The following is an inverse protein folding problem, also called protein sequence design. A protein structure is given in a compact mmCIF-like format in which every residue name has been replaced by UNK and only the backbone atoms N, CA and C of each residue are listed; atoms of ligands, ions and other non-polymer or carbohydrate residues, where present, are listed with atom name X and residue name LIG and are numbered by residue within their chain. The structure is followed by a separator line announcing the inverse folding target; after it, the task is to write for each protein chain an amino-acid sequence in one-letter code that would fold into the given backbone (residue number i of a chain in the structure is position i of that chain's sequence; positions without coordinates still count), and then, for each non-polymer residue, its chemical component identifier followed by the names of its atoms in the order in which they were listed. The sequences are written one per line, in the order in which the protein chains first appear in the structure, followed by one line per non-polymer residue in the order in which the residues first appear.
data_IF_719970080329
#
_entry.id   IF_719970080329
#
_cell.length_a   1.000
_cell.length_b   1.000
_cell.length_c   1.000
_cell.angle_alpha   90.00
_cell.angle_beta   90.00
_cell.angle_gamma   90.00
#
_symmetry.space_group_name_H-M   'P 1'
#
loop_
_entity.id
_entity.type
_entity.pdbx_description
1 polymer ?
#
# COMPACT_ATOMS: atom_id res chain seq x y z
N UNK A 1 14.77 16.77 -5.76
CA UNK A 1 13.66 17.83 -6.58
C UNK A 1 12.99 16.53 -7.59
N UNK A 2 12.08 15.84 -7.95
CA UNK A 2 11.55 14.96 -8.63
C UNK A 2 12.07 14.84 -10.39
N UNK A 3 12.03 16.10 -10.56
CA UNK A 3 12.67 16.50 -12.06
C UNK A 3 14.67 15.80 -11.85
N UNK A 4 14.93 16.66 -11.19
CA UNK A 4 16.12 16.39 -11.25
C UNK A 4 16.60 15.20 -9.69
N UNK A 5 16.20 13.53 -9.47
CA UNK A 5 16.50 13.36 -8.45
C UNK A 5 17.69 12.72 -7.77
N UNK A 6 18.75 12.90 -8.83
CA UNK A 6 20.10 12.58 -8.95
C UNK A 6 20.80 13.76 -9.28
N UNK A 7 21.42 14.65 -8.42
CA UNK A 7 22.16 16.11 -8.71
C UNK A 7 23.41 15.25 -9.27
N UNK A 8 24.02 14.17 -8.67
CA UNK A 8 25.59 13.78 -9.22
C UNK A 8 25.37 13.16 -11.06
N UNK A 9 24.12 12.88 -11.61
CA UNK A 9 24.32 13.38 -12.89
C UNK A 9 24.47 14.47 -13.78
N UNK A 10 25.21 14.19 -14.76
CA UNK A 10 25.90 15.11 -15.67
C UNK A 10 24.48 14.99 -16.74
N UNK A 11 24.52 16.66 -17.29
CA UNK A 11 23.47 16.82 -18.34
C UNK A 11 23.41 15.84 -19.60
N UNK A 12 24.66 15.02 -19.96
CA UNK A 12 24.95 14.27 -21.23
C UNK A 12 23.75 12.81 -20.60
N UNK A 13 23.98 12.74 -19.39
CA UNK A 13 24.08 11.57 -18.60
C UNK A 13 22.71 11.43 -18.13
N UNK A 14 22.00 12.31 -18.29
CA UNK A 14 20.20 12.51 -18.51
C UNK A 14 19.71 12.66 -17.04
N UNK A 15 20.56 14.02 -16.35
CA UNK A 15 19.83 14.57 -15.28
C UNK A 15 18.56 14.89 -15.20
N UNK A 16 18.14 15.40 -16.30
CA UNK A 16 16.28 15.63 -16.49
C UNK A 16 15.89 14.45 -16.58
N UNK A 17 15.15 13.55 -15.47
CA UNK A 17 14.89 12.41 -15.71
C UNK A 17 13.86 12.24 -16.56
N UNK A 18 12.72 13.05 -16.90
CA UNK A 18 11.70 13.26 -17.63
C UNK A 18 11.77 12.96 -18.86
N UNK A 19 13.45 13.84 -19.24
CA UNK A 19 14.07 13.61 -20.82
C UNK A 19 14.54 12.29 -20.87
N UNK A 20 14.74 11.84 -19.88
CA UNK A 20 16.18 10.47 -20.52
C UNK A 20 15.13 9.09 -20.67
N UNK A 21 13.73 9.21 -20.92
CA UNK A 21 13.32 7.74 -21.86
C UNK A 21 13.73 7.83 -23.40
N UNK A 22 13.34 6.96 -23.71
CA UNK A 22 13.55 6.33 -25.44
C UNK A 22 12.16 7.15 -26.40
N UNK A 23 11.13 7.56 -25.45
CA UNK A 23 10.21 8.27 -25.98
C UNK A 23 10.22 9.32 -26.34
N UNK A 24 11.29 10.24 -25.29
CA UNK A 24 11.78 12.01 -25.15
C UNK A 24 13.17 11.93 -25.60
N UNK A 25 13.77 11.42 -26.53
CA UNK A 25 15.49 11.73 -27.08
C UNK A 25 15.48 12.67 -27.64
N UNK A 26 14.18 13.12 -28.37
CA UNK A 26 14.75 14.67 -28.79
C UNK A 26 14.36 15.47 -28.15
N UNK A 27 14.17 15.75 -26.97
CA UNK A 27 14.29 16.39 -25.96
C UNK A 27 15.44 16.86 -25.48
N UNK A 28 15.92 15.18 -24.85
CA UNK A 28 16.99 15.55 -24.33
C UNK A 28 18.40 16.10 -25.46
N UNK A 29 18.01 16.35 -26.81
CA UNK A 29 18.78 16.31 -27.98
C UNK A 29 18.77 18.17 -28.34
N UNK A 30 17.56 18.29 -27.85
CA UNK A 30 17.55 19.79 -27.60
C UNK A 30 18.06 20.65 -26.59
N UNK A 31 17.92 19.71 -25.31
CA UNK A 31 18.63 20.31 -23.80
C UNK A 31 20.60 20.67 -24.52
N UNK A 32 20.76 19.25 -24.66
CA UNK A 32 22.67 19.18 -25.00
C UNK A 32 22.40 20.54 -25.93
N UNK A 33 21.83 20.50 -27.40
CA UNK A 33 22.21 21.45 -28.53
C UNK A 33 22.21 22.90 -27.55
N UNK A 34 21.10 23.40 -26.90
CA UNK A 34 21.00 24.30 -25.86
C UNK A 34 22.16 24.69 -25.34
N UNK A 35 22.23 23.34 -24.20
CA UNK A 35 23.32 23.76 -23.31
C UNK A 35 24.69 24.08 -24.46
N UNK A 36 25.33 23.50 -24.89
CA UNK A 36 26.38 23.93 -26.02
C UNK A 36 26.28 25.36 -26.23
N UNK A 37 24.85 25.95 -27.26
CA UNK A 37 24.92 27.03 -27.47
C UNK A 37 25.20 28.10 -26.49
N UNK A 38 24.75 27.85 -25.31
CA UNK A 38 24.96 29.19 -23.89
C UNK A 38 26.61 28.86 -23.45
N UNK A 39 27.33 27.69 -23.61
CA UNK A 39 28.55 27.24 -22.62
C UNK A 39 28.08 26.70 -21.70
N UNK A 40 27.03 25.45 -21.35
CA UNK A 40 26.84 25.03 -19.99
C UNK A 40 27.65 23.67 -20.43
N UNK A 41 28.36 23.19 -19.29
CA UNK A 41 28.98 22.36 -19.78
C UNK A 41 27.92 21.26 -19.34
N UNK A 42 28.23 20.56 -19.92
CA UNK A 42 27.18 19.21 -20.08
C UNK A 42 27.80 17.69 -19.08
N UNK A 43 29.00 18.11 -18.92
CA UNK A 43 29.65 16.43 -18.50
C UNK A 43 29.93 16.92 -17.18
N UNK A 44 29.47 17.55 -16.16
CA UNK A 44 30.03 18.17 -14.83
C UNK A 44 28.50 17.87 -14.26
N UNK A 45 28.33 17.26 -12.61
CA UNK A 45 27.52 16.74 -12.00
C UNK A 45 26.66 18.21 -12.40
N UNK A 46 25.34 17.82 -12.78
CA UNK A 46 24.19 18.49 -12.15
C UNK A 46 24.31 19.95 -10.43
N UNK A 47 24.51 19.11 -9.94
CA UNK A 47 25.18 19.90 -7.97
C UNK A 47 26.55 20.72 -8.58
N UNK A 48 26.91 20.75 -9.53
CA UNK A 48 28.38 21.66 -9.79
C UNK A 48 27.84 22.79 -11.00
N UNK A 49 26.76 22.84 -11.74
CA UNK A 49 26.12 23.82 -12.46
C UNK A 49 26.08 24.88 -11.69
N UNK A 50 26.65 25.98 -12.35
CA UNK A 50 25.53 27.43 -11.85
C UNK A 50 24.55 27.43 -10.87
N UNK A 51 23.96 28.42 -10.23
CA UNK A 51 22.51 28.22 -10.02
C UNK A 51 21.72 29.10 -11.52
N UNK A 52 22.72 29.81 -12.10
CA UNK A 52 22.19 30.62 -13.32
C UNK A 52 21.84 29.74 -14.46
N UNK A 53 22.50 28.80 -14.96
CA UNK A 53 22.83 27.68 -15.76
C UNK A 53 21.54 26.93 -15.70
N UNK A 54 21.46 26.50 -14.22
CA UNK A 54 19.94 25.66 -13.83
C UNK A 54 18.67 26.19 -13.86
N UNK A 55 18.80 27.58 -13.55
CA UNK A 55 17.47 28.62 -14.21
C UNK A 55 16.93 28.51 -15.79
N UNK A 56 18.43 28.76 -16.21
CA UNK A 56 18.60 28.77 -17.49
C UNK A 56 17.88 27.48 -18.41
N UNK A 57 18.45 26.36 -17.88
CA UNK A 57 17.87 24.73 -18.20
C UNK A 57 16.12 24.96 -17.80
N UNK A 58 16.09 25.34 -16.22
CA UNK A 58 14.93 24.71 -15.57
C UNK A 58 13.47 25.72 -16.45
N UNK A 59 13.70 27.25 -16.74
CA UNK A 59 12.95 28.27 -16.31
C UNK A 59 12.55 29.11 -17.90
N UNK A 60 13.58 29.41 -18.51
CA UNK A 60 13.99 29.99 -19.87
C UNK A 60 13.89 29.46 -21.43
N UNK A 61 13.06 29.71 -21.51
CA UNK A 61 12.62 29.12 -23.24
C UNK A 61 13.01 29.97 -24.42
N UNK A 62 13.52 29.51 -25.56
CA UNK A 62 14.18 29.98 -26.29
C UNK A 62 13.87 29.29 -27.78
N UNK A 63 13.53 30.01 -29.13
CA UNK A 63 13.48 29.38 -30.38
C UNK A 63 14.30 27.81 -30.15
N UNK A 64 13.58 26.83 -30.64
CA UNK A 64 14.59 25.33 -30.56
C UNK A 64 14.44 24.87 -29.25
N UNK A 65 14.41 25.39 -28.35
CA UNK A 65 14.59 25.21 -26.39
C UNK A 65 13.20 25.26 -26.21
N UNK A 66 12.42 24.49 -25.55
CA UNK A 66 11.63 24.76 -24.06
C UNK A 66 12.19 24.05 -22.80
N UNK A 67 12.55 25.00 -22.10
CA UNK A 67 12.80 24.63 -20.75
C UNK A 67 11.82 23.84 -20.03
N UNK A 68 12.33 23.08 -19.03
CA UNK A 68 11.66 22.10 -18.25
C UNK A 68 10.71 22.53 -17.47
N UNK A 69 10.53 23.64 -17.10
CA UNK A 69 9.08 23.95 -16.46
C UNK A 69 8.27 24.76 -17.40
N UNK A 70 7.89 25.36 -18.28
CA UNK A 70 7.68 25.49 -19.18
C UNK A 70 6.91 24.31 -20.45
N UNK A 71 7.50 23.39 -19.98
CA UNK A 71 7.48 21.96 -20.78
C UNK A 71 6.04 21.46 -20.60
N UNK A 72 6.58 21.25 -19.07
CA UNK A 72 5.21 20.65 -18.05
C UNK A 72 4.05 21.94 -18.06
N UNK A 73 4.62 22.60 -18.53
CA UNK A 73 3.21 23.91 -18.61
C UNK A 73 2.33 23.91 -19.57
N UNK A 74 3.17 23.41 -20.68
CA UNK A 74 2.43 22.76 -22.09
C UNK A 74 1.70 21.75 -22.42
N UNK A 75 1.90 20.18 -21.27
CA UNK A 75 1.42 19.53 -20.84
C UNK A 75 0.17 19.35 -20.05
N UNK A 76 0.13 20.24 -19.18
CA UNK A 76 -1.07 20.59 -18.69
C UNK A 76 -2.20 20.73 -19.40
N UNK A 77 -1.78 21.62 -20.63
CA UNK A 77 -3.39 21.68 -21.57
C UNK A 77 -3.53 20.30 -21.86
N UNK A 78 -2.57 19.56 -22.13
CA UNK A 78 -2.97 17.82 -22.89
C UNK A 78 -3.31 17.20 -21.48
N UNK A 79 -3.92 17.76 -20.79
CA UNK A 79 -4.31 16.58 -19.75
C UNK A 79 -5.50 15.74 -19.83
N UNK A 80 -6.26 16.29 -20.61
CA UNK A 80 -7.31 15.27 -21.33
C UNK A 80 -6.64 13.77 -22.01
N UNK A 81 -5.74 13.57 -21.97
CA UNK A 81 -4.80 12.39 -22.40
C UNK A 81 -4.63 11.79 -21.53
N UNK A 82 -4.69 10.38 -21.07
CA UNK A 82 -4.30 9.62 -20.02
C UNK A 82 -2.78 9.40 -19.90
N UNK A 83 -2.31 9.12 -20.73
CA UNK A 83 -0.49 8.96 -20.80
C UNK A 83 -0.47 10.12 -20.18
N UNK A 84 -0.59 11.37 -20.72
CA UNK A 84 -0.31 13.00 -20.14
C UNK A 84 -0.30 12.98 -18.57
N UNK A 85 -1.88 12.78 -18.55
CA UNK A 85 -2.01 12.54 -16.65
C UNK A 85 -0.91 11.56 -15.42
N UNK A 86 -0.63 10.45 -16.36
CA UNK A 86 0.33 9.38 -15.12
C UNK A 86 1.44 10.20 -15.96
N UNK A 87 1.95 10.64 -16.71
CA UNK A 87 3.28 11.20 -16.69
C UNK A 87 3.41 12.41 -15.77
N UNK A 88 2.55 13.39 -15.60
CA UNK A 88 2.11 14.60 -14.96
C UNK A 88 2.77 14.17 -13.25
N UNK A 89 1.54 13.25 -12.58
CA UNK A 89 1.34 12.48 -11.40
C UNK A 89 3.17 12.45 -10.86
N UNK A 90 3.91 11.81 -11.45
CA UNK A 90 5.10 10.89 -10.90
C UNK A 90 6.07 12.55 -10.50
N UNK A 91 5.59 13.31 -11.56
CA UNK A 91 6.80 14.43 -11.32
C UNK A 91 6.06 16.01 -10.59
N UNK A 92 4.68 15.51 -9.72
CA UNK A 92 3.82 16.51 -8.76
C UNK A 92 4.38 15.93 -7.60
N UNK A 93 4.74 17.28 -6.78
CA UNK A 93 4.87 17.32 -5.19
C UNK A 93 3.39 18.04 -4.54
N UNK A 94 3.21 16.96 -3.58
CA UNK A 94 1.76 17.76 -2.63
C UNK A 94 2.18 18.98 -1.81
N UNK A 95 1.84 20.09 -1.97
CA UNK A 95 2.15 21.08 -1.10
C UNK A 95 0.81 21.49 -0.28
N UNK A 96 1.02 22.28 0.80
CA UNK A 96 -0.22 22.65 1.20
C UNK A 96 -0.93 24.06 0.54
N UNK A 97 -2.28 24.08 0.38
CA UNK A 97 -2.81 25.12 -0.20
C UNK A 97 -2.50 26.42 0.48
N UNK A 98 -2.29 27.42 -0.77
CA UNK A 98 -2.14 28.62 0.20
C UNK A 98 -3.13 29.50 0.69
N UNK A 99 -4.13 29.11 0.20
CA UNK A 99 -5.55 29.79 0.48
C UNK A 99 -6.02 29.34 1.94
N UNK A 100 -6.11 27.71 2.29
CA UNK A 100 -6.87 26.94 3.01
C UNK A 100 -5.39 26.33 4.05
N UNK A 101 -4.63 26.43 3.85
CA UNK A 101 -3.49 26.32 4.29
C UNK A 101 -3.35 24.26 5.04
N UNK A 102 -4.51 23.98 4.62
CA UNK A 102 -4.52 22.62 4.66
C UNK A 102 -5.89 22.17 5.05
N UNK A 103 -6.66 23.29 5.71
CA UNK A 103 -7.91 23.10 6.19
C UNK A 103 -9.08 22.94 5.28
N UNK A 104 -8.84 22.92 4.20
CA UNK A 104 -9.82 22.20 2.59
C UNK A 104 -11.17 22.97 2.86
N UNK A 105 -11.32 24.14 3.59
CA UNK A 105 -12.78 24.99 3.77
C UNK A 105 -12.49 26.76 3.85
N UNK A 106 -13.30 26.98 3.41
CA UNK A 106 -12.85 28.59 2.25
C UNK A 106 -13.05 29.60 4.07
N UNK A 107 -12.06 30.69 3.88
CA UNK A 107 -11.38 31.40 4.76
C UNK A 107 -13.10 31.52 5.89
N UNK A 108 -14.19 31.81 5.67
CA UNK A 108 -14.99 32.83 6.35
C UNK A 108 -15.45 31.10 7.39
N UNK A 109 -15.20 29.95 6.92
CA UNK A 109 -15.63 29.34 7.66
C UNK A 109 -14.59 28.57 8.83
N UNK A 110 -13.31 28.89 8.24
CA UNK A 110 -12.23 28.90 9.40
C UNK A 110 -12.63 29.71 11.08
N UNK A 111 -13.27 30.33 10.48
CA UNK A 111 -13.27 31.82 11.58
C UNK A 111 -14.24 31.22 12.39
N UNK A 112 -14.70 30.40 12.45
CA UNK A 112 -15.98 29.37 13.34
C UNK A 112 -15.41 28.69 14.41
N UNK A 113 -15.21 28.99 15.62
CA UNK A 113 -14.37 27.95 16.82
C UNK A 113 -15.85 27.78 17.30
N UNK A 114 -15.01 26.78 18.10
CA UNK A 114 -16.02 25.58 19.39
C UNK A 114 -14.41 25.42 20.22
N UNK A 115 -14.82 25.61 21.59
CA UNK A 115 -13.56 25.37 22.29
C UNK A 115 -12.26 26.04 21.89
N UNK A 116 -12.14 27.48 21.39
CA UNK A 116 -11.06 27.86 20.63
C UNK A 116 -10.36 27.49 19.45
N UNK A 117 -11.40 26.18 18.99
CA UNK A 117 -10.73 25.37 17.75
C UNK A 117 -11.25 25.48 16.52
N UNK A 118 -10.96 25.91 15.78
CA UNK A 118 -11.77 25.74 14.51
C UNK A 118 -12.15 24.32 14.03
N UNK A 119 -12.46 24.00 12.83
CA UNK A 119 -13.09 22.65 12.35
C UNK A 119 -12.08 22.27 11.95
N UNK A 120 -11.05 22.76 11.06
CA UNK A 120 -10.02 22.67 10.86
C UNK A 120 -8.57 21.95 11.47
N UNK A 121 -8.94 22.81 12.54
CA UNK A 121 -7.85 22.13 13.53
C UNK A 121 -8.20 21.16 14.00
N UNK A 122 -9.67 20.73 14.48
CA UNK A 122 -9.76 19.56 14.89
C UNK A 122 -9.49 18.36 13.96
N UNK A 123 -10.06 17.89 13.00
CA UNK A 123 -9.06 17.39 11.82
C UNK A 123 -8.34 17.40 11.80
N UNK A 124 -7.11 17.89 11.89
CA UNK A 124 -5.74 18.02 11.63
C UNK A 124 -4.93 17.59 12.83
N UNK A 125 -5.64 17.50 13.99
CA UNK A 125 -5.08 16.83 15.35
C UNK A 125 -5.38 15.35 15.76
N UNK A 126 -4.19 14.98 16.38
CA UNK A 126 -4.74 13.38 16.84
C UNK A 126 -5.67 13.07 17.21
N UNK A 127 -6.12 12.39 17.25
CA UNK A 127 -7.12 12.02 18.40
C UNK A 127 -7.40 11.84 19.49
N UNK A 128 -6.39 11.42 20.14
CA UNK A 128 -6.25 12.12 22.25
C UNK A 128 -6.01 13.14 22.10
N UNK A 129 -5.63 14.46 21.52
CA UNK A 129 -6.03 15.45 21.71
C UNK A 129 -7.21 15.76 21.48
N UNK A 130 -7.84 15.54 20.36
CA UNK A 130 -9.72 15.87 19.91
C UNK A 130 -10.32 16.15 21.24
N UNK A 131 -9.87 14.18 21.87
CA UNK A 131 -10.66 13.81 22.98
C UNK A 131 -10.52 15.12 23.99
N UNK A 132 -9.29 15.18 24.61
CA UNK A 132 -8.93 16.33 25.52
C UNK A 132 -10.14 17.63 25.36
N UNK A 133 -9.91 17.97 23.97
CA UNK A 133 -10.61 19.08 23.59
C UNK A 133 -11.81 19.33 23.72
N UNK A 134 -12.89 18.35 23.41
CA UNK A 134 -14.24 17.68 23.61
C UNK A 134 -14.30 17.55 25.32
N UNK A 135 -13.40 16.93 26.07
CA UNK A 135 -13.63 17.49 27.43
C UNK A 135 -13.58 18.52 28.21
N UNK A 136 -12.74 19.15 27.71
CA UNK A 136 -12.61 20.82 28.10
C UNK A 136 -13.67 21.49 27.49
N UNK A 137 -13.94 21.41 26.48
CA UNK A 137 -15.21 21.88 26.22
C UNK A 137 -16.69 21.64 26.50
N UNK A 138 -16.48 20.50 26.90
CA UNK A 138 -18.02 20.24 27.47
C UNK A 138 -18.30 20.53 29.13
N UNK A 139 -16.83 20.89 29.49
CA UNK A 139 -16.63 21.70 30.69
C UNK A 139 -17.29 22.69 30.87
N UNK A 140 -16.31 23.50 29.32
CA UNK A 140 -16.87 24.69 29.77
C UNK A 140 -17.83 25.34 28.78
N UNK A 141 -18.92 24.62 28.40
CA UNK A 141 -20.21 24.83 27.95
C UNK A 141 -21.21 24.46 28.73
N UNK A 142 -21.25 23.80 30.24
CA UNK A 142 -22.37 23.34 31.04
C UNK A 142 -23.50 23.33 31.28
N UNK A 143 -23.20 25.05 31.64
CA UNK A 143 -24.67 25.60 31.07
C UNK A 143 -25.69 25.38 30.36
N UNK A 144 -24.97 25.75 29.38
CA UNK A 144 -25.64 25.47 27.55
C UNK A 144 -26.06 24.30 27.58
N UNK A 145 -25.25 22.92 27.57
CA UNK A 145 -25.52 21.47 27.50
C UNK A 145 -26.65 21.68 28.58
N UNK A 146 -26.83 21.97 29.66
CA UNK A 146 -28.15 21.72 30.98
C UNK A 146 -29.16 22.30 30.59
N UNK A 147 -29.09 23.33 29.54
CA UNK A 147 -30.30 23.90 29.05
C UNK A 147 -30.50 23.16 27.97
N UNK A 148 -29.96 22.19 26.96
CA UNK A 148 -30.31 21.63 25.61
C UNK A 148 -29.97 20.61 25.52
N UNK A 149 -31.09 19.64 25.45
CA UNK A 149 -30.93 17.67 25.51
C UNK A 149 -30.37 17.23 23.73
N UNK A 150 -30.65 17.92 23.01
CA UNK A 150 -29.97 18.08 21.63
C UNK A 150 -28.82 18.18 21.80
N UNK A 151 -27.91 18.75 22.57
CA UNK A 151 -26.70 19.42 22.00
C UNK A 151 -25.88 18.16 23.12
N UNK A 152 -26.16 18.10 24.06
CA UNK A 152 -25.85 17.33 24.66
C UNK A 152 -25.83 15.15 23.96
N UNK A 153 -26.69 14.63 23.66
CA UNK A 153 -26.71 14.01 22.86
C UNK A 153 -25.96 14.23 21.54
N UNK A 154 -25.56 15.18 21.05
CA UNK A 154 -24.46 15.45 19.92
C UNK A 154 -23.01 15.47 20.86
N UNK A 155 -22.93 15.69 22.19
CA UNK A 155 -21.55 15.55 22.72
C UNK A 155 -21.22 13.99 22.96
N UNK A 156 -22.46 13.41 23.86
CA UNK A 156 -22.26 12.36 24.10
C UNK A 156 -21.97 11.01 22.82
N UNK A 157 -22.73 11.20 22.01
CA UNK A 157 -22.56 10.49 20.18
C UNK A 157 -20.79 10.78 19.96
N UNK A 158 -20.34 12.40 19.72
CA UNK A 158 -19.12 12.33 19.71
C UNK A 158 -18.39 11.73 20.34
N UNK A 159 -18.09 11.63 21.63
CA UNK A 159 -16.90 11.07 22.71
C UNK A 159 -17.36 10.10 22.49
N UNK A 160 -18.42 9.36 22.65
CA UNK A 160 -18.64 7.89 22.18
C UNK A 160 -17.77 7.11 20.68
N UNK A 161 -17.59 7.92 19.94
CA UNK A 161 -17.33 7.65 18.80
C UNK A 161 -15.46 7.98 18.47
N UNK A 162 -15.06 8.68 19.50
CA UNK A 162 -13.78 8.94 19.70
C UNK A 162 -13.30 8.09 20.78
N UNK A 163 -13.74 7.42 21.85
CA UNK A 163 -13.45 6.67 22.66
C UNK A 163 -13.35 4.90 21.99
N UNK A 164 -14.08 4.85 21.15
CA UNK A 164 -13.85 3.34 19.92
C UNK A 164 -12.57 3.82 19.34
N UNK A 165 -12.82 4.91 18.94
CA UNK A 165 -11.01 5.25 18.43
C UNK A 165 -9.60 5.14 19.15
N UNK A 166 -10.44 5.49 20.23
CA UNK A 166 -9.06 5.02 21.65
C UNK A 166 -8.78 3.66 22.34
N UNK A 167 -10.03 3.18 22.07
CA UNK A 167 -9.96 2.01 22.61
C UNK A 167 -9.59 0.99 21.53
N UNK A 168 -9.55 1.02 20.50
CA UNK A 168 -8.62 0.07 19.31
C UNK A 168 -7.36 0.87 19.08
N UNK A 169 -6.73 1.36 19.87
CA UNK A 169 -5.73 1.56 20.00
C UNK A 169 -4.92 2.72 18.96
N UNK A 170 -6.18 3.60 18.42
CA UNK A 170 -5.68 4.71 17.05
C UNK A 170 -5.93 5.86 17.80
N UNK A 171 -5.19 6.52 19.16
CA UNK A 171 -5.28 7.58 19.58
C UNK A 171 -4.17 8.34 18.80
N UNK A 172 -3.00 8.23 17.66
CA UNK A 172 -1.93 9.22 16.56
C UNK A 172 -2.37 9.61 15.63
N UNK A 173 -3.64 8.47 15.19
CA UNK A 173 -4.32 9.23 14.01
C UNK A 173 -5.03 10.47 14.24
N UNK A 174 -5.21 10.88 12.86
CA UNK A 174 -6.08 12.17 12.80
C UNK A 174 -7.35 12.15 12.37
N UNK A 175 -8.53 12.66 12.52
CA UNK A 175 -9.73 12.87 11.95
C UNK A 175 -9.91 12.81 10.17
N UNK A 176 -8.54 13.92 9.84
CA UNK A 176 -8.38 14.14 8.44
C UNK A 176 -7.83 13.78 7.99
N UNK A 177 -6.99 12.33 8.23
CA UNK A 177 -5.84 11.24 7.58
C UNK A 177 -6.78 10.84 6.55
N UNK A 178 -6.27 11.11 5.04
CA UNK A 178 -7.03 10.07 3.93
C UNK A 178 -6.91 8.35 4.41
N UNK A 179 -8.13 8.06 4.06
CA UNK A 179 -8.01 6.47 4.49
C UNK A 179 -7.39 5.48 3.14
N UNK A 180 -6.70 5.98 2.44
CA UNK A 180 -5.77 5.17 1.50
C UNK A 180 -4.54 5.19 1.79
N UNK A 181 -3.75 6.18 3.05
CA UNK A 181 -2.79 6.25 3.61
C UNK A 181 -2.42 5.45 5.32
N UNK A 182 -3.53 4.48 5.84
CA UNK A 182 -4.24 4.18 6.48
C UNK A 182 -3.07 2.40 6.31
N UNK A 183 -2.68 1.79 7.27
CA UNK A 183 -2.19 0.80 7.38
C UNK A 183 -3.31 -0.26 6.80
N UNK A 184 -3.42 -1.92 6.89
CA UNK A 184 -4.39 -2.66 5.93
C UNK A 184 -5.32 -2.91 7.63
N UNK A 185 -4.16 -3.11 8.92
CA UNK A 185 -4.79 -2.99 10.42
C UNK A 185 -5.18 -2.02 11.13
N UNK A 186 -4.62 -0.74 10.21
CA UNK A 186 -5.65 0.58 10.68
C UNK A 186 -6.66 0.67 10.25
N UNK A 187 -6.87 0.82 8.75
CA UNK A 187 -8.07 0.69 8.47
C UNK A 187 -9.34 -0.28 8.78
N UNK A 188 -8.81 -1.41 9.20
CA UNK A 188 -9.70 -2.39 9.90
C UNK A 188 -10.32 -2.24 11.37
N UNK A 189 -9.74 -1.31 12.09
CA UNK A 189 -9.64 -0.94 13.03
C UNK A 189 -10.97 0.03 13.21
N UNK A 190 -10.27 0.81 12.39
CA UNK A 190 -11.52 2.01 11.51
C UNK A 190 -12.84 1.31 11.73
N UNK A 191 -12.65 0.28 10.54
CA UNK A 191 -14.17 0.04 10.26
C UNK A 191 -14.73 -0.66 11.04
N UNK A 192 -14.19 -1.20 12.43
CA UNK A 192 -14.61 -1.86 13.46
C UNK A 192 -15.33 -0.92 14.44
N UNK A 193 -14.84 0.47 14.76
CA UNK A 193 -15.48 1.59 15.05
C UNK A 193 -16.82 1.80 15.06
N UNK A 194 -17.41 1.21 13.49
CA UNK A 194 -18.56 1.59 12.83
C UNK A 194 -19.82 0.86 13.08
N UNK A 195 -19.04 -1.01 13.57
CA UNK A 195 -19.78 -1.68 14.11
C UNK A 195 -19.76 -1.58 15.74
N UNK A 196 -18.96 -1.19 16.41
CA UNK A 196 -19.54 -0.40 17.48
C UNK A 196 -20.37 0.57 17.57
N UNK A 197 -19.90 1.49 16.69
CA UNK A 197 -20.61 2.69 16.91
C UNK A 197 -21.83 2.36 16.13
N UNK A 198 -23.07 1.34 15.74
CA UNK A 198 -24.18 1.11 14.94
C UNK A 198 -25.20 0.63 15.94
N UNK A 199 -24.96 0.51 17.13
CA UNK A 199 -26.32 0.31 18.02
C UNK A 199 -26.77 -1.13 17.73
N UNK A 200 -26.71 -2.04 16.96
CA UNK A 200 -26.92 -2.87 16.07
C UNK A 200 -27.09 -4.00 17.24
N UNK A 201 -28.19 -4.58 17.30
CA UNK A 201 -28.84 -5.64 18.57
C UNK A 201 -28.92 -6.83 17.29
N UNK A 202 -28.86 -7.90 17.93
CA UNK A 202 -29.29 -9.30 17.49
C UNK A 202 -28.71 -9.26 15.84
N UNK A 203 -27.44 -8.74 15.90
CA UNK A 203 -26.90 -9.16 14.07
C UNK A 203 -25.36 -9.96 14.27
N UNK A 204 -25.38 -10.69 13.13
CA UNK A 204 -23.94 -11.73 13.41
C UNK A 204 -22.74 -10.69 12.56
N UNK A 205 -21.78 -10.40 13.35
CA UNK A 205 -20.86 -9.80 12.94
C UNK A 205 -19.69 -10.59 12.51
N UNK A 206 -18.71 -11.00 11.17
CA UNK A 206 -18.21 -11.43 10.64
C UNK A 206 -17.00 -10.67 10.16
N UNK A 207 -16.12 -11.28 11.06
CA UNK A 207 -14.46 -10.61 10.88
C UNK A 207 -13.15 -11.12 10.53
N UNK A 208 -12.33 -10.63 9.68
CA UNK A 208 -11.79 -11.66 9.09
C UNK A 208 -10.66 -11.23 9.18
N UNK A 209 -9.75 -11.69 10.14
CA UNK A 209 -8.38 -11.37 10.32
C UNK A 209 -8.32 -10.10 11.14
N UNK A 210 -9.05 -9.71 12.50
CA UNK A 210 -8.83 -8.52 13.17
C UNK A 210 -7.07 -8.03 13.79
N UNK A 211 -6.95 -8.91 13.92
CA UNK A 211 -5.25 -8.94 14.72
C UNK A 211 -4.15 -8.31 13.69
N UNK A 212 -4.74 -8.82 11.86
CA UNK A 212 -3.66 -8.70 11.31
C UNK A 212 -2.63 -7.22 11.18
N UNK A 213 -1.27 -7.15 11.50
CA UNK A 213 -0.61 -5.60 11.91
C UNK A 213 -0.75 -4.86 13.22
N UNK A 214 -1.62 -5.87 14.53
CA UNK A 214 -1.23 -5.30 15.46
C UNK A 214 -0.20 -5.57 16.28
N UNK A 215 -0.11 -5.02 17.50
CA UNK A 215 1.29 -5.24 18.04
C UNK A 215 0.21 -6.62 19.42
N UNK A 216 1.07 -7.53 19.82
CA UNK A 216 0.24 -8.22 20.92
C UNK A 216 0.18 -7.42 22.17
N UNK A 217 0.50 -6.09 22.56
CA UNK A 217 0.02 -5.47 23.93
C UNK A 217 -1.08 -4.78 23.33
N UNK A 218 -1.94 -4.68 21.70
CA UNK A 218 -3.08 -3.92 21.18
C UNK A 218 -4.34 -5.12 21.23
N UNK A 219 -3.38 -6.11 21.32
CA UNK A 219 -4.57 -7.83 21.10
C UNK A 219 -5.44 -7.60 22.19
N UNK A 220 -5.59 -7.08 23.74
CA UNK A 220 -5.99 -7.13 24.35
C UNK A 220 -7.27 -6.05 23.95
N UNK A 221 -7.06 -5.06 23.57
CA UNK A 221 -7.77 -3.67 23.21
C UNK A 221 -9.13 -4.24 22.38
N UNK A 222 -8.56 -5.03 21.18
CA UNK A 222 -9.18 -5.33 20.33
C UNK A 222 -10.10 -6.75 20.91
N UNK A 223 -9.89 -7.55 21.71
CA UNK A 223 -10.67 -8.46 22.38
C UNK A 223 -11.82 -8.05 23.38
N UNK A 224 -11.49 -6.84 23.86
CA UNK A 224 -12.31 -5.79 24.37
C UNK A 224 -13.52 -5.55 23.59
N UNK A 225 -13.44 -4.97 22.80
CA UNK A 225 -14.14 -4.22 21.61
C UNK A 225 -14.86 -5.48 20.67
N UNK A 226 -14.43 -6.48 20.59
CA UNK A 226 -15.08 -7.40 20.36
C UNK A 226 -15.99 -8.36 21.17
N UNK A 227 -15.72 -8.61 22.76
CA UNK A 227 -16.92 -8.56 23.92
C UNK A 227 -17.94 -7.73 24.14
N UNK A 228 -17.32 -6.91 23.65
CA UNK A 228 -18.65 -5.40 23.82
C UNK A 228 -19.43 -5.50 22.43
N UNK A 229 -19.22 -5.84 21.84
CA UNK A 229 -19.87 -6.18 20.29
C UNK A 229 -20.85 -7.24 20.63
N UNK A 230 -20.05 -8.43 21.32
CA UNK A 230 -20.91 -9.69 21.95
C UNK A 230 -22.02 -9.51 23.02
N UNK A 231 -21.63 -8.64 23.95
CA UNK A 231 -22.06 -8.37 24.99
C UNK A 231 -23.38 -7.23 24.75
N UNK A 232 -23.15 -6.45 23.87
CA UNK A 232 -24.46 -5.89 23.19
C UNK A 232 -26.06 -6.65 23.01
N UNK A 233 -25.57 -8.38 22.67
CA UNK A 233 -26.82 -9.01 22.15
C UNK A 233 -26.41 -9.18 20.30
N UNK A 234 -25.54 -9.73 20.05
CA UNK A 234 -25.11 -10.03 19.18
C UNK A 234 -24.31 -11.28 19.05
N UNK A 235 -23.80 -11.94 17.75
CA UNK A 235 -22.84 -12.69 17.40
C UNK A 235 -21.93 -12.20 16.94
N UNK A 236 -20.74 -13.02 17.00
CA UNK A 236 -19.41 -12.80 16.34
C UNK A 236 -18.94 -13.45 16.43
N UNK A 237 -18.55 -13.86 14.85
CA UNK A 237 -17.63 -14.95 14.45
C UNK A 237 -16.49 -14.10 13.80
N UNK A 238 -15.10 -14.38 14.15
CA UNK A 238 -13.71 -14.42 13.85
C UNK A 238 -12.89 -14.95 13.00
N UNK A 239 -12.57 -15.13 11.92
CA UNK A 239 -11.53 -15.72 10.98
C UNK A 239 -9.98 -15.31 12.08
N UNK A 240 -8.98 -16.17 12.89
CA UNK A 240 -7.93 -15.78 13.26
C UNK A 240 -6.77 -16.97 13.32
N UNK A 241 -5.70 -16.08 13.39
CA UNK A 241 -4.78 -17.33 13.37
C UNK A 241 -3.73 -17.10 14.97
N UNK A 242 -3.92 -15.89 15.23
CA UNK A 242 -3.29 -15.32 16.44
C UNK A 242 -4.03 -16.17 18.04
N UNK A 243 -2.55 -16.66 18.18
CA UNK A 243 -3.08 -17.33 19.38
C UNK A 243 -4.35 -16.79 20.76
N UNK A 244 -3.65 -15.88 20.95
CA UNK A 244 -4.01 -14.45 22.16
C UNK A 244 -5.52 -14.42 21.92
N UNK A 245 -5.66 -14.37 19.99
CA UNK A 245 -6.85 -13.62 19.95
C UNK A 245 -8.36 -15.38 20.31
N UNK A 246 -7.70 -16.57 19.84
CA UNK A 246 -8.28 -17.75 20.06
C UNK A 246 -8.54 -17.81 21.29
N UNK A 247 -7.16 -17.82 22.27
CA UNK A 247 -7.54 -18.13 23.46
C UNK A 247 -8.86 -17.13 24.26
N UNK A 248 -9.57 -16.22 23.87
CA UNK A 248 -9.86 -14.80 24.30
C UNK A 248 -11.36 -15.57 23.80
N UNK A 249 -11.92 -16.70 22.64
CA UNK A 249 -12.96 -17.13 22.26
C UNK A 249 -13.75 -17.87 23.11
N UNK A 250 -15.30 -17.59 23.25
CA UNK A 250 -15.99 -18.74 23.61
C UNK A 250 -15.99 -20.12 23.43
N UNK A 251 -15.51 -20.05 21.99
CA UNK A 251 -15.99 -21.37 21.35
C UNK A 251 -14.97 -21.45 19.78
N UNK A 252 -14.36 -22.25 19.51
CA UNK A 252 -13.26 -22.64 18.37
C UNK A 252 -14.10 -23.41 17.45
N UNK A 253 -13.75 -23.22 15.98
CA UNK A 253 -14.17 -23.82 14.54
C UNK A 253 -13.10 -23.50 14.08
N UNK A 254 -12.36 -25.72 14.04
CA UNK A 254 -11.43 -25.70 13.17
C UNK A 254 -11.49 -26.19 11.80
N UNK A 255 -10.86 -25.14 11.03
CA UNK A 255 -10.86 -26.09 9.24
C UNK A 255 -10.27 -26.65 8.99
N UNK A 256 -9.60 -27.96 8.20
CA UNK A 256 -8.48 -28.93 8.04
C UNK A 256 -8.71 -29.86 7.26
N UNK A 257 -8.08 -30.62 7.43
CA UNK A 257 -6.90 -31.00 7.82
C UNK A 257 -5.43 -30.60 7.16
N UNK A 258 -6.20 -30.01 6.13
CA UNK A 258 -4.97 -29.43 4.76
C UNK A 258 -5.80 -27.95 4.40
N UNK A 259 -4.96 -27.47 3.31
CA UNK A 259 -5.37 -26.31 2.39
C UNK A 259 -5.66 -26.85 1.25
N UNK A 260 -6.97 -25.88 0.70
CA UNK A 260 -6.79 -26.44 -0.71
C UNK A 260 -8.38 -27.86 -0.67
N UNK A 261 -8.10 -28.42 -1.89
CA UNK A 261 -8.70 -29.77 -2.18
C UNK A 261 -9.00 -30.63 -1.42
N UNK A 262 -7.72 -30.66 -0.60
CA UNK A 262 -8.26 -31.99 0.64
C UNK A 262 -8.52 -31.17 2.54
N UNK A 263 -8.86 -29.46 1.99
CA UNK A 263 -9.32 -28.80 3.56
C UNK A 263 -10.84 -28.94 3.32
N UNK A 264 -11.37 -28.13 4.12
CA UNK A 264 -12.86 -27.62 3.73
C UNK A 264 -13.75 -28.85 5.30
N UNK A 265 -12.90 -29.81 5.91
CA UNK A 265 -13.99 -30.18 7.17
C UNK A 265 -13.74 -29.29 8.38
N UNK A 266 -14.60 -29.47 9.08
CA UNK A 266 -14.55 -29.31 10.49
C UNK A 266 -13.48 -30.63 11.40
N UNK A 267 -12.33 -30.12 11.55
CA UNK A 267 -11.35 -30.67 12.78
C UNK A 267 -12.18 -30.45 13.80
N UNK A 268 -12.10 -29.61 14.02
CA UNK A 268 -12.55 -29.40 15.91
C UNK A 268 -13.66 -28.25 15.87
N UNK A 269 -14.67 -28.40 17.01
CA UNK A 269 -15.78 -27.63 17.14
C UNK A 269 -16.42 -27.87 18.84
N UNK A 270 -15.85 -26.86 19.73
CA UNK A 270 -15.93 -26.91 21.01
C UNK A 270 -15.36 -25.68 21.61
N UNK A 271 -15.14 -25.77 23.07
CA UNK A 271 -14.57 -24.97 23.72
C UNK A 271 -13.52 -24.85 24.11
N UNK A 272 -12.82 -23.35 23.40
CA UNK A 272 -11.34 -22.80 23.74
C UNK A 272 -10.00 -24.36 24.63
N UNK A 273 -10.66 -24.26 25.79
CA UNK A 273 -9.89 -24.90 26.51
C UNK A 273 -9.70 -26.48 26.42
N UNK A 274 -10.60 -26.66 25.54
CA UNK A 274 -9.85 -28.36 25.43
C UNK A 274 -9.67 -28.60 23.54
N UNK A 275 -9.67 -27.19 23.01
CA UNK A 275 -8.71 -27.05 21.83
C UNK A 275 -7.32 -27.73 21.55
N UNK A 276 -6.95 -28.73 20.84
CA UNK A 276 -5.46 -29.01 20.74
C UNK A 276 -4.78 -28.20 20.02
N UNK A 277 -4.80 -27.20 19.75
CA UNK A 277 -3.74 -26.23 18.76
C UNK A 277 -3.13 -25.31 20.16
N UNK A 278 -3.80 -25.71 21.48
CA UNK A 278 -2.65 -25.05 22.61
C UNK A 278 -1.41 -25.50 23.36
N UNK A 279 -1.23 -26.79 22.90
CA UNK A 279 -0.44 -27.46 22.87
C UNK A 279 0.65 -26.86 21.90
N UNK A 280 0.53 -26.90 20.30
CA UNK A 280 1.45 -26.34 19.35
C UNK A 280 2.00 -24.86 19.84
N UNK A 281 1.33 -24.17 20.51
CA UNK A 281 2.58 -23.24 21.15
C UNK A 281 3.68 -23.26 21.36
N UNK A 282 3.46 -24.04 22.63
CA UNK A 282 4.75 -24.44 23.48
C UNK A 282 5.91 -24.71 22.07
N UNK A 283 6.02 -25.85 21.91
CA UNK A 283 6.92 -26.18 20.65
C UNK A 283 7.46 -24.73 19.64
N UNK A 284 7.37 -24.20 19.44
CA UNK A 284 7.07 -23.04 18.05
C UNK A 284 8.29 -21.80 19.01
N UNK A 285 8.12 -21.79 20.49
CA UNK A 285 9.36 -20.84 21.37
C UNK A 285 10.47 -21.75 21.61
N UNK A 286 10.58 -23.00 21.20
CA UNK A 286 11.90 -23.39 21.38
C UNK A 286 13.30 -22.60 21.31
N UNK A 287 14.04 -22.28 23.08
CA UNK A 287 15.06 -21.54 22.02
C UNK A 287 16.34 -22.26 20.91
N UNK A 288 16.08 -20.79 20.52
CA UNK A 288 17.61 -20.78 19.06
C UNK A 288 18.74 -20.46 19.45
N UNK A 289 19.93 -21.66 18.89
CA UNK A 289 21.10 -21.17 18.82
C UNK A 289 21.59 -19.61 18.48
N UNK A 290 21.52 -18.51 18.57
CA UNK A 290 22.29 -17.41 18.06
C UNK A 290 22.98 -16.81 18.59
N UNK A 291 24.52 -16.66 17.86
CA UNK A 291 25.66 -16.08 18.43
C UNK A 291 25.23 -14.57 19.13
N UNK A 292 26.15 -14.33 20.03
CA UNK A 292 25.88 -13.09 21.17
C UNK A 292 26.87 -11.92 20.10
N UNK A 293 27.80 -12.13 19.29
CA UNK A 293 28.85 -11.24 18.55
C UNK A 293 28.21 -10.91 17.06
N UNK A 294 27.52 -9.90 16.18
CA UNK A 294 27.50 -10.00 14.94
C UNK A 294 28.55 -9.45 14.35
N UNK A 295 29.18 -9.93 12.91
CA UNK A 295 30.81 -9.45 12.75
C UNK A 295 30.45 -8.49 11.55
N UNK A 296 29.51 -8.19 10.94
CA UNK A 296 28.91 -7.59 10.23
C UNK A 296 27.58 -6.85 10.11
N UNK A 297 27.34 -5.08 10.12
CA UNK A 297 26.37 -4.64 10.36
C UNK A 297 25.84 -3.55 9.66
N UNK A 298 24.64 -3.07 8.86
CA UNK A 298 23.84 -2.47 8.27
C UNK A 298 23.96 -0.92 9.63
N UNK A 299 24.28 -0.54 9.45
CA UNK A 299 24.76 0.97 9.97
C UNK A 299 23.69 1.97 9.36
N UNK A 300 22.29 2.36 9.89
CA UNK A 300 21.67 3.56 10.02
C UNK A 300 21.65 5.08 10.90
N UNK A 301 22.24 5.59 10.29
CA UNK A 301 22.81 6.78 11.45
C UNK A 301 21.88 7.82 11.17
N UNK A 302 21.36 8.80 12.11
CA UNK A 302 20.49 9.97 12.22
C UNK A 302 19.20 9.85 10.95
N UNK A 303 18.81 8.83 11.62
CA UNK A 303 17.35 8.24 10.32
C UNK A 303 15.68 9.64 11.37
N UNK A 304 15.45 10.20 10.67
CA UNK A 304 14.59 11.62 11.29
C UNK A 304 13.15 11.25 9.80
N UNK A 305 12.64 10.96 9.25
CA UNK A 305 11.92 10.81 8.59
C UNK A 305 10.31 10.72 9.25
N UNK A 306 9.68 11.76 9.20
CA UNK A 306 8.61 11.32 10.25
C UNK A 306 8.78 12.01 11.57
N UNK A 307 8.17 10.53 12.17
CA UNK A 307 8.26 10.66 13.09
C UNK A 307 9.36 10.22 14.37
N UNK A 308 10.13 9.69 13.45
CA UNK A 308 11.91 9.30 13.92
C UNK A 308 12.76 10.46 14.26
N UNK A 309 12.96 10.12 15.53
CA UNK A 309 13.69 11.20 16.40
C UNK A 309 15.38 10.77 15.73
N UNK A 310 15.94 11.08 15.00
CA UNK A 310 17.49 11.04 14.50
C UNK A 310 17.57 9.54 14.99
N UNK A 311 17.10 8.72 15.00
CA UNK A 311 17.41 7.18 15.46
C UNK A 311 18.98 6.51 14.57
N UNK A 312 19.92 6.18 15.59
CA UNK A 312 20.74 5.04 15.22
C UNK A 312 20.28 3.37 15.39
N UNK A 313 20.39 2.92 14.37
CA UNK A 313 20.46 1.46 14.76
C UNK A 313 21.42 0.90 13.42
N UNK A 314 21.58 -0.25 14.22
CA UNK A 314 22.39 -1.48 13.52
C UNK A 314 22.04 -2.50 13.59
N UNK A 315 21.85 -3.35 12.09
CA UNK A 315 21.70 -4.35 11.36
C UNK A 315 22.19 -5.29 10.92
N UNK A 316 22.21 -7.01 11.56
CA UNK A 316 23.30 -7.46 11.38
C UNK A 316 22.81 -8.31 10.13
N UNK A 317 24.10 -8.15 9.28
CA UNK A 317 23.98 -8.96 7.96
C UNK A 317 24.15 -10.59 7.87
N UNK A 318 23.24 -11.33 6.96
CA UNK A 318 23.45 -12.32 7.39
C UNK A 318 22.23 -13.03 8.36
N UNK A 319 22.25 -12.21 9.21
CA UNK A 319 20.72 -12.51 10.83
C UNK A 319 19.60 -11.85 9.94
N UNK A 320 18.44 -13.09 10.31
CA UNK A 320 17.05 -12.79 10.64
C UNK A 320 16.87 -12.05 11.78
N UNK A 321 16.56 -10.58 11.11
CA UNK A 321 16.36 -9.65 12.17
C UNK A 321 15.05 -9.04 12.42
N UNK A 322 14.33 -8.81 13.09
CA UNK A 322 12.95 -8.44 13.46
C UNK A 322 12.82 -7.05 13.91
N UNK A 323 11.70 -6.43 13.20
CA UNK A 323 11.71 -4.90 13.62
C UNK A 323 10.22 -5.14 14.23
N UNK A 324 10.38 -4.97 15.23
CA UNK A 324 9.05 -5.11 16.16
C UNK A 324 8.47 -3.21 17.37
N UNK A 325 7.78 -3.51 17.65
CA UNK A 325 6.68 -2.86 18.22
C UNK A 325 5.41 -2.35 17.85
N UNK A 326 4.76 -0.79 18.59
CA UNK A 326 3.38 -1.16 18.65
C UNK A 326 3.18 -0.03 17.22
N UNK A 327 1.90 -0.10 16.63
CA UNK A 327 1.38 0.69 15.67
C UNK A 327 1.53 2.28 15.51
N UNK A 328 1.66 2.28 14.80
CA UNK A 328 2.68 4.09 14.42
C UNK A 328 4.39 4.71 14.89
N UNK A 329 4.74 3.46 15.48
CA UNK A 329 6.29 3.56 15.99
C UNK A 329 7.41 3.78 15.20
N UNK A 330 7.06 3.94 13.29
CA UNK A 330 7.93 4.29 12.53
C UNK A 330 8.40 2.88 11.78
N UNK A 331 8.53 2.03 12.07
CA UNK A 331 8.61 0.72 11.64
C UNK A 331 8.85 0.70 10.31
N UNK A 332 7.61 0.95 9.45
CA UNK A 332 7.30 1.43 8.04
C UNK A 332 8.11 2.51 7.42
N UNK A 333 8.15 3.49 7.98
CA UNK A 333 9.12 4.98 7.73
C UNK A 333 10.25 4.41 7.74
N UNK A 334 11.11 3.89 8.72
CA UNK A 334 12.38 3.42 9.02
C UNK A 334 12.81 2.14 7.51
N UNK A 335 11.89 1.43 7.05
CA UNK A 335 11.98 0.32 5.88
C UNK A 335 11.95 1.31 4.65
N UNK A 336 10.99 1.85 4.54
CA UNK A 336 10.73 2.40 3.27
C UNK A 336 11.39 3.75 3.30
N UNK A 337 11.46 4.53 3.86
CA UNK A 337 11.70 6.24 3.47
C UNK A 337 13.03 6.53 4.11
N UNK A 338 13.33 5.65 5.00
CA UNK A 338 15.33 5.60 5.08
C UNK A 338 15.88 4.74 4.48
N UNK A 339 15.74 3.25 4.83
CA UNK A 339 16.70 1.94 4.41
C UNK A 339 16.61 2.08 3.01
N UNK A 340 15.18 1.90 2.27
CA UNK A 340 15.23 1.64 1.00
C UNK A 340 15.57 3.29 -0.13
N UNK A 341 15.50 4.30 0.35
CA UNK A 341 15.81 5.48 -0.12
C UNK A 341 17.30 5.47 -0.30
N UNK A 342 17.93 5.55 0.87
CA UNK A 342 19.39 5.42 0.82
C UNK A 342 20.34 4.09 0.48
N UNK A 343 19.56 3.51 0.32
CA UNK A 343 19.93 2.52 -0.73
C UNK A 343 19.93 2.76 -2.43
N UNK A 344 18.71 3.15 -2.89
CA UNK A 344 18.47 3.50 -3.75
C UNK A 344 19.67 5.04 -4.13
N UNK A 345 19.70 5.87 -3.17
CA UNK A 345 21.27 6.80 -3.08
C UNK A 345 22.31 6.17 -3.51
N UNK A 346 22.85 4.92 -3.04
CA UNK A 346 24.01 4.66 -2.66
C UNK A 346 24.70 3.62 -3.84
N UNK A 347 23.34 3.04 -4.32
CA UNK A 347 23.31 2.11 -5.87
C UNK A 347 24.08 3.35 -7.00
N UNK A 348 23.30 4.22 -7.11
CA UNK A 348 23.76 5.05 -7.90
C UNK A 348 24.85 6.05 -7.82
N UNK A 349 25.24 6.68 -6.37
CA UNK A 349 26.32 7.36 -6.23
C UNK A 349 27.20 7.01 -5.66
N UNK A 350 27.08 5.76 -5.28
CA UNK A 350 28.22 5.32 -4.15
C UNK A 350 28.79 5.87 -3.07
N UNK A 351 27.55 6.82 -2.73
CA UNK A 351 27.75 7.66 -1.61
C UNK A 351 27.14 7.01 -0.16
N UNK A 352 27.82 6.72 0.68
CA UNK A 352 27.24 6.17 2.34
C UNK A 352 26.82 7.77 3.11
N UNK A 353 25.62 7.86 2.55
CA UNK A 353 25.29 8.68 3.24
C UNK A 353 24.51 8.63 5.40
N UNK A 354 25.15 9.12 5.97
CA UNK A 354 25.05 8.58 7.13
C UNK A 354 24.40 7.22 7.37
N UNK A 355 25.24 6.29 6.61
CA UNK A 355 24.68 4.98 6.03
C UNK A 355 26.36 3.56 6.36
N UNK A 356 26.33 2.70 6.67
CA UNK A 356 27.57 2.05 6.65
C UNK A 356 26.82 0.52 6.09
N UNK A 357 27.72 -0.65 5.38
CA UNK A 357 27.43 -1.71 5.25
C UNK A 357 26.75 -1.69 3.91
N UNK A 358 26.54 -1.46 3.40
CA UNK A 358 25.66 -1.29 1.84
C UNK A 358 26.55 -1.74 0.52
N UNK A 359 28.14 -1.90 0.94
CA UNK A 359 28.86 -2.34 -0.10
C UNK A 359 28.73 -4.10 0.83
N UNK A 360 27.90 -4.73 1.08
CA UNK A 360 27.77 -5.96 1.81
C UNK A 360 27.07 -6.96 0.75
N UNK A 361 25.95 -5.67 0.12
CA UNK A 361 24.80 -6.21 -0.59
C UNK A 361 24.53 -6.03 -2.15
N UNK A 362 24.39 -7.00 -3.08
CA UNK A 362 24.36 -7.08 -4.86
C UNK A 362 22.92 -6.21 -4.68
N UNK A 363 21.84 -6.36 -3.69
CA UNK A 363 20.66 -6.46 -4.24
C UNK A 363 19.53 -5.82 -2.74
N UNK A 364 18.79 -4.96 -2.93
CA UNK A 364 18.00 -4.62 -1.71
C UNK A 364 16.26 -5.08 -1.97
N UNK A 365 15.76 -5.67 -1.72
CA UNK A 365 14.39 -5.97 -2.01
C UNK A 365 13.48 -6.00 -1.17
N UNK A 366 12.54 -5.21 -1.56
CA UNK A 366 11.03 -5.26 -0.45
C UNK A 366 10.02 -5.76 -1.03
N UNK A 367 9.48 -7.10 -0.08
CA UNK A 367 8.37 -7.20 -0.36
C UNK A 367 7.25 -7.05 0.38
N UNK A 368 6.43 -6.34 -0.38
CA UNK A 368 5.25 -5.51 0.59
C UNK A 368 4.03 -6.22 0.27
N UNK A 369 2.89 -6.04 1.15
CA UNK A 369 2.07 -6.79 1.12
C UNK A 369 0.72 -5.46 -0.07
N UNK A 370 1.08 -5.09 -0.80
CA UNK A 370 0.48 -4.75 -2.31
C UNK A 370 0.09 -5.55 -2.83
N UNK A 371 -1.72 -5.52 -2.96
CA UNK A 371 -2.69 -6.80 -3.68
C UNK A 371 -1.67 -7.06 -4.83
N UNK A 372 -1.76 -7.98 -5.43
CA UNK A 372 -1.13 -8.76 -6.33
C UNK A 372 -2.50 -8.37 -7.58
N UNK A 373 -1.52 -7.36 -8.68
CA UNK A 373 -2.85 -6.61 -9.59
C UNK A 373 -4.12 -6.73 -9.13
N UNK A 374 -5.30 -5.90 -9.21
CA UNK A 374 -6.76 -6.19 -9.41
C UNK A 374 -7.16 -6.79 -10.85
N UNK A 375 -6.30 -6.65 -11.67
CA UNK A 375 -7.09 -7.19 -13.44
C UNK A 375 -7.55 -8.80 -13.06
N UNK A 376 -8.48 -9.26 -13.77
CA UNK A 376 -8.52 -10.11 -13.41
C UNK A 376 -7.99 -11.60 -14.32
N UNK A 377 -7.00 -11.05 -15.15
CA UNK A 377 -6.18 -11.60 -15.81
C UNK A 377 -5.15 -11.82 -14.87
N UNK A 378 -4.75 -11.18 -13.82
CA UNK A 378 -3.00 -11.33 -13.01
C UNK A 378 -3.79 -12.74 -12.46
N UNK A 379 -2.32 -13.67 -12.46
CA UNK A 379 -2.65 -15.10 -11.67
C UNK A 379 -1.82 -15.42 -11.10
N UNK A 380 -0.83 -16.46 -10.40
CA UNK A 380 -0.03 -16.96 -10.02
C UNK A 380 0.72 -17.35 -11.23
N UNK A 381 0.64 -17.96 -12.09
CA UNK A 381 1.18 -18.71 -13.35
C UNK A 381 2.10 -17.03 -13.96
N UNK A 382 1.27 -15.84 -14.31
CA UNK A 382 1.70 -14.39 -14.65
C UNK A 382 2.79 -14.09 -14.05
N UNK A 383 2.70 -14.01 -12.78
CA UNK A 383 3.33 -13.55 -11.59
C UNK A 383 4.71 -13.87 -11.23
N UNK A 384 4.70 -15.13 -11.19
CA UNK A 384 5.96 -16.50 -11.38
C UNK A 384 6.63 -16.39 -12.32
N UNK A 385 6.24 -15.95 -13.42
CA UNK A 385 6.80 -16.31 -14.41
C UNK A 385 7.18 -17.41 -15.01
N UNK A 386 5.97 -18.12 -14.51
CA UNK A 386 6.05 -19.66 -15.05
C UNK A 386 5.62 -19.91 -15.83
N UNK A 387 4.22 -18.77 -16.18
CA UNK A 387 3.41 -19.11 -17.73
C UNK A 387 4.36 -19.09 -18.84
N UNK A 388 5.20 -18.05 -18.60
CA UNK A 388 5.93 -17.84 -20.42
C UNK A 388 7.19 -18.84 -20.48
N UNK A 389 7.28 -20.22 -19.65
CA UNK A 389 7.41 -21.49 -19.63
C UNK A 389 6.77 -22.38 -20.55
N UNK A 390 5.72 -22.84 -20.08
CA UNK A 390 4.72 -23.39 -20.45
C UNK A 390 3.84 -22.93 -21.89
N UNK A 391 3.89 -21.29 -21.90
CA UNK A 391 3.19 -21.31 -23.79
C UNK A 391 4.67 -21.35 -24.33
N UNK A 392 5.73 -21.73 -24.29
CA UNK A 392 7.38 -22.05 -24.76
C UNK A 392 6.87 -23.21 -25.46
N UNK A 393 6.58 -24.10 -24.44
CA UNK A 393 6.38 -25.63 -24.23
C UNK A 393 5.13 -26.05 -25.37
N UNK A 394 4.23 -25.40 -25.12
CA UNK A 394 3.07 -25.56 -25.60
C UNK A 394 3.06 -25.27 -27.43
N UNK A 395 4.03 -24.18 -27.93
CA UNK A 395 3.97 -23.54 -28.91
C UNK A 395 5.71 -24.26 -29.22
N UNK A 396 6.06 -25.22 -28.74
CA UNK A 396 7.01 -26.29 -29.48
C UNK A 396 6.46 -27.56 -29.89
N UNK A 397 4.89 -27.72 -29.41
CA UNK A 397 4.39 -29.05 -30.10
C UNK A 397 4.07 -29.56 -31.29
N UNK A 398 4.18 -30.18 -32.30
CA UNK A 398 3.67 -30.88 -33.57
C UNK A 398 2.30 -30.18 -33.78
N UNK A 399 1.52 -30.41 -32.69
CA UNK A 399 0.20 -29.53 -33.39
C UNK A 399 -0.20 -28.27 -33.46
N UNK A 400 0.89 -27.67 -32.41
CA UNK A 400 0.88 -25.62 -32.80
C UNK A 400 1.35 -25.82 -33.73
N UNK A 401 2.73 -26.24 -34.20
CA UNK A 401 3.36 -25.86 -35.61
C UNK A 401 2.29 -26.11 -36.64
N UNK A 402 1.69 -27.27 -36.77
CA UNK A 402 0.65 -27.97 -37.70
C UNK A 402 -0.39 -26.87 -37.78
N UNK A 403 -0.80 -26.18 -36.68
CA UNK A 403 -1.83 -25.01 -36.52
C UNK A 403 -1.40 -23.79 -37.00
N UNK A 404 -0.11 -23.58 -37.06
CA UNK A 404 0.58 -22.27 -37.05
C UNK A 404 0.67 -21.60 -35.54
N UNK A 405 0.43 -22.44 -34.34
CA UNK A 405 -0.18 -21.67 -33.51
C UNK A 405 1.19 -21.45 -32.51
N UNK A 406 1.34 -20.04 -32.37
CA UNK A 406 2.90 -19.64 -31.58
C UNK A 406 2.59 -19.06 -30.25
N UNK A 407 3.87 -19.16 -29.52
CA UNK A 407 3.55 -18.12 -28.01
C UNK A 407 2.65 -17.42 -28.24
N UNK A 408 2.61 -16.21 -28.58
CA UNK A 408 1.51 -15.65 -28.46
C UNK A 408 0.00 -15.99 -28.77
N UNK A 409 -0.40 -16.73 -29.00
CA UNK A 409 -1.60 -17.82 -29.57
C UNK A 409 -1.93 -18.64 -28.00
N UNK A 410 -1.23 -18.82 -27.44
CA UNK A 410 -1.37 -19.07 -25.69
C UNK A 410 -1.03 -18.53 -24.40
N UNK A 411 -1.46 -16.99 -25.03
CA UNK A 411 -1.44 -16.04 -24.27
C UNK A 411 -2.79 -15.60 -24.01
N UNK A 412 -3.30 -15.77 -22.62
CA UNK A 412 -4.85 -14.85 -22.19
C UNK A 412 -4.63 -13.32 -22.22
N UNK A 413 -3.71 -12.67 -22.35
CA UNK A 413 -3.17 -11.35 -22.20
C UNK A 413 -3.04 -10.70 -23.58
N UNK A 414 -3.37 -11.19 -24.91
CA UNK A 414 -3.17 -10.97 -25.88
C UNK A 414 -3.76 -11.53 -26.79
N UNK A 415 -4.02 -10.70 -28.31
CA UNK A 415 -5.09 -11.11 -29.11
C UNK A 415 -4.27 -12.60 -29.93
N UNK A 416 -5.01 -13.29 -30.29
CA UNK A 416 -4.57 -14.36 -31.13
C UNK A 416 -5.48 -15.99 -31.05
N UNK A 417 -5.18 -16.18 -29.51
CA UNK A 417 -5.73 -17.36 -28.73
C UNK A 417 -6.87 -17.05 -27.83
N UNK A 418 -6.98 -16.39 -26.99
CA UNK A 418 -7.96 -16.10 -26.01
C UNK A 418 -9.27 -15.84 -26.35
N UNK A 419 -10.28 -16.31 -25.56
CA UNK A 419 -11.43 -16.11 -25.45
C UNK A 419 -11.83 -14.55 -26.23
N UNK A 420 -12.58 -14.29 -26.72
CA UNK A 420 -13.12 -13.16 -27.84
C UNK A 420 -14.03 -12.72 -26.55
N UNK A 421 -14.90 -13.10 -26.07
CA UNK A 421 -15.97 -12.73 -25.17
C UNK A 421 -15.58 -11.84 -23.77
N UNK A 422 -14.71 -13.30 -22.96
CA UNK A 422 -14.12 -12.44 -21.82
C UNK A 422 -12.60 -11.80 -22.16
N UNK A 423 -12.44 -11.65 -23.49
CA UNK A 423 -10.85 -11.19 -23.61
C UNK A 423 -10.14 -11.99 -22.78
N UNK A 424 -10.15 -13.45 -22.43
CA UNK A 424 -8.80 -13.75 -21.73
C UNK A 424 -8.88 -13.81 -20.02
N UNK A 425 -10.11 -13.24 -19.63
CA UNK A 425 -10.36 -12.89 -18.30
C UNK A 425 -10.48 -14.40 -17.44
N UNK A 426 -11.54 -15.01 -18.26
CA UNK A 426 -12.36 -15.84 -18.26
C UNK A 426 -13.74 -16.41 -17.58
N UNK A 427 -13.65 -14.42 -17.47
CA UNK A 427 -15.44 -14.17 -16.51
C UNK A 427 -15.31 -12.73 -17.10
N UNK A 428 -16.99 -12.49 -16.73
CA UNK A 428 -17.29 -11.17 -17.46
C UNK A 428 -17.81 -10.41 -15.83
N UNK A 429 -17.46 -9.24 -16.04
CA UNK A 429 -17.62 -8.30 -14.65
C UNK A 429 -18.76 -7.63 -15.12
N UNK A 430 -19.66 -8.31 -13.96
CA UNK A 430 -20.98 -7.39 -13.67
C UNK A 430 -20.74 -5.89 -12.94
N UNK A 431 -21.35 -4.75 -13.33
CA UNK A 431 -21.30 -3.95 -12.17
C UNK A 431 -22.26 -3.66 -11.17
N UNK A 432 -22.32 -3.72 -10.10
CA UNK A 432 -23.49 -3.81 -9.90
C UNK A 432 -23.84 -2.72 -8.60
N UNK A 433 -24.71 -1.77 -9.27
CA UNK A 433 -24.67 -0.67 -8.68
C UNK A 433 -24.38 0.03 -6.75
N UNK A 434 -24.60 -1.31 -6.63
CA UNK A 434 -25.05 -0.56 -4.59
C UNK A 434 -24.06 -2.05 -4.15
N UNK A 435 -23.70 -3.00 -4.82
CA UNK A 435 -23.06 -4.10 -3.86
C UNK A 435 -21.68 -4.30 -4.70
N UNK A 436 -20.58 -4.96 -4.31
CA UNK A 436 -19.69 -5.33 -4.96
C UNK A 436 -19.87 -6.10 -6.24
N UNK A 437 -18.87 -5.89 -7.68
CA UNK A 437 -19.09 -5.89 -8.67
C UNK A 437 -18.88 -7.62 -8.70
N UNK A 438 -19.69 -8.19 -9.47
CA UNK A 438 -20.20 -10.01 -9.53
C UNK A 438 -19.33 -10.56 -10.69
N UNK A 439 -18.50 -10.82 -10.79
CA UNK A 439 -17.56 -12.02 -11.58
C UNK A 439 -18.61 -13.14 -12.18
N UNK A 440 -19.04 -13.13 -13.22
CA UNK A 440 -19.55 -14.37 -13.68
C UNK A 440 -18.92 -15.06 -14.98
N UNK A 441 -19.17 -16.32 -14.65
CA UNK A 441 -18.15 -17.46 -15.64
C UNK A 441 -18.76 -16.86 -16.73
N UNK A 442 -17.82 -16.72 -18.01
CA UNK A 442 -17.74 -16.59 -19.07
C UNK A 442 -18.07 -17.84 -19.94
N UNK A 443 -19.51 -17.64 -20.57
CA UNK A 443 -20.46 -18.92 -21.15
C UNK A 443 -19.50 -19.03 -22.55
N UNK A 444 -19.07 -18.20 -23.12
CA UNK A 444 -18.19 -18.66 -24.48
C UNK A 444 -17.28 -19.89 -24.33
N UNK A 445 -16.63 -19.63 -22.85
CA UNK A 445 -15.39 -20.31 -22.84
C UNK A 445 -15.48 -21.38 -21.85
N UNK A 446 -16.46 -21.16 -21.39
CA UNK A 446 -16.69 -21.49 -19.89
C UNK A 446 -16.04 -21.41 -18.68
N UNK A 447 -15.02 -20.44 -18.93
CA UNK A 447 -14.12 -20.22 -17.79
C UNK A 447 -12.71 -20.10 -18.56
N UNK A 448 -12.33 -21.29 -19.37
CA UNK A 448 -11.43 -21.93 -19.65
C UNK A 448 -10.02 -21.03 -20.54
N UNK A 449 -10.79 -19.35 -20.45
CA UNK A 449 -9.71 -18.40 -21.27
C UNK A 449 -9.84 -17.96 -22.24
N UNK A 450 -9.37 -19.37 -23.10
CA UNK A 450 -8.90 -19.49 -24.67
C UNK A 450 -9.37 -20.13 -25.81
N UNK A 451 -9.80 -19.80 -26.99
CA UNK A 451 -10.64 -20.00 -27.86
C UNK A 451 -10.33 -22.20 -28.47
N UNK A 452 -11.31 -22.62 -28.52
CA UNK A 452 -11.65 -24.65 -29.36
C UNK A 452 -9.90 -24.72 -29.93
N UNK A 453 -9.75 -23.47 -30.78
CA UNK A 453 -8.32 -24.02 -31.89
C UNK A 453 -6.97 -24.04 -30.52
N UNK A 454 -6.81 -23.20 -29.46
CA UNK A 454 -5.81 -23.19 -28.53
C UNK A 454 -6.00 -24.51 -27.47
N UNK A 455 -7.16 -24.70 -27.22
CA UNK A 455 -7.73 -26.03 -26.66
C UNK A 455 -7.17 -27.18 -26.60
N UNK A 456 -7.42 -27.43 -28.36
CA UNK A 456 -7.27 -28.76 -28.86
C UNK A 456 -5.67 -29.25 -28.96
N UNK A 457 -4.42 -28.31 -28.32
CA UNK A 457 -3.28 -28.80 -27.94
C UNK A 457 -3.31 -29.20 -27.05
N UNK A 458 -2.75 -30.66 -27.02
CA UNK A 458 -2.54 -31.19 -25.88
C UNK A 458 -0.88 -30.85 -25.35
N UNK A 459 -0.34 -31.29 -23.78
CA UNK A 459 0.49 -31.25 -23.91
C UNK A 459 1.21 -31.87 -22.62
N UNK A 460 1.19 -33.40 -22.76
CA UNK A 460 1.40 -34.62 -21.65
C UNK A 460 0.05 -34.77 -21.52
N UNK A 461 -0.70 -35.01 -22.54
CA UNK A 461 -2.35 -34.72 -22.26
C UNK A 461 -3.08 -34.20 -21.60
N UNK A 462 -2.83 -33.16 -21.59
CA UNK A 462 -3.63 -31.82 -20.89
C UNK A 462 -3.47 -30.82 -21.78
N UNK A 463 -4.74 -30.22 -21.99
CA UNK A 463 -4.22 -28.78 -22.64
C UNK A 463 -3.79 -27.40 -21.75
N UNK A 464 -3.64 -26.61 -22.32
CA UNK A 464 -3.25 -25.52 -21.63
C UNK A 464 -3.89 -24.82 -20.39
N UNK A 465 -5.38 -24.86 -20.17
CA UNK A 465 -6.15 -24.60 -19.33
C UNK A 465 -6.04 -25.61 -18.34
N UNK A 466 -6.23 -26.85 -19.02
CA UNK A 466 -6.07 -27.77 -17.38
C UNK A 466 -4.63 -27.55 -16.76
N UNK A 467 -3.66 -26.95 -17.25
CA UNK A 467 -2.35 -26.68 -16.49
C UNK A 467 -2.57 -25.66 -16.11
N UNK A 468 -3.52 -24.48 -16.16
CA UNK A 468 -3.88 -23.38 -15.44
C UNK A 468 -4.51 -23.22 -14.15
N UNK A 469 -5.79 -24.70 -14.33
CA UNK A 469 -6.00 -24.76 -13.49
C UNK A 469 -5.98 -26.32 -12.69
#
# INVERSE_FOLDING_TARGET
SKIVPHRGLTLAGGAIHPWKNSSNTALQSRLLRFANKHNISVDIPWMDLDTRDRERILLHSEPGYSAVIPWFKLLERKRHKMHVRVLLSRYRSQFLCQTCSGGRLRPEALCFRIGGWSLAEVWDSPIYLVSQWLVETQTAFEEILKESQDLQAVFARLTSRLNYLLELGLPYITLGRPSRTLSGGETQRVNLTTALGSELVSTHFVLDEPSVGLHPRDTERLLRAIRKLQQSGNTVTVVEHDLECIEGADRVLELGPEAGTNGGQVIYSGEVEKWPGIAEREAFFAPRNVPSVFPLVLSLRNANARNLKNLNVDIPVGFFTTLTGVSGSGKSTLVTEELLQRWSHYTQTQEQRDTNGFEHFHNVLLVDQSGLTKSPRANIATYSGIWDIFRNEFAATAEAEQRSLTKSSFSFNVEGGRCTNCKGAGYLREDMQFLSDVYVQCEECLGKRFQAKVLEVPYRDKNISQWLS
#
